data_IF_965500181104
#
_entry.id   IF_965500181104
#
_cell.length_a   1.000
_cell.length_b   1.000
_cell.length_c   1.000
_cell.angle_alpha   90.00
_cell.angle_beta   90.00
_cell.angle_gamma   90.00
#
_symmetry.space_group_name_H-M   'P 1'
#
loop_
_entity.id
_entity.type
_entity.pdbx_description
1 polymer ?
#
# COMPACT_ATOMS: atom_id res chain seq x y z
N UNK A 1 -4.98 11.92 -6.10
CA UNK A 1 -4.58 12.50 -5.04
C UNK A 1 -2.95 11.84 -4.74
N UNK A 2 -2.35 10.79 -4.65
CA UNK A 2 -0.95 10.53 -5.20
C UNK A 2 0.12 11.79 -5.56
N UNK A 3 -0.33 12.45 -7.18
CA UNK A 3 0.19 13.55 -7.49
C UNK A 3 0.02 14.51 -6.89
N UNK A 4 -1.06 15.10 -6.05
CA UNK A 4 -0.86 16.70 -5.18
C UNK A 4 0.08 16.02 -4.07
N UNK A 5 0.62 15.08 -3.56
CA UNK A 5 1.62 15.04 -2.71
C UNK A 5 2.48 15.15 -3.62
N UNK A 6 3.01 14.45 -4.78
CA UNK A 6 4.29 15.35 -5.37
C UNK A 6 4.49 16.07 -5.97
N UNK A 7 3.46 16.78 -5.90
CA UNK A 7 3.61 18.91 -6.35
C UNK A 7 3.92 19.31 -5.07
N UNK A 8 2.80 19.13 -3.99
CA UNK A 8 3.42 19.71 -2.80
C UNK A 8 4.84 19.46 -2.30
N UNK A 9 5.41 19.04 -2.60
CA UNK A 9 6.89 18.24 -2.46
C UNK A 9 7.91 18.75 -3.00
N UNK A 10 7.60 18.73 -4.90
CA UNK A 10 8.31 19.15 -5.78
C UNK A 10 8.40 21.17 -6.02
N UNK A 11 7.63 21.26 -5.53
CA UNK A 11 7.68 23.09 -5.07
C UNK A 11 8.51 23.39 -3.94
N UNK A 12 9.32 22.65 -3.33
CA UNK A 12 10.03 22.58 -2.43
C UNK A 12 11.09 22.45 -2.75
N UNK A 13 11.06 21.47 -3.92
CA UNK A 13 12.80 20.99 -4.07
C UNK A 13 13.10 20.62 -5.46
N UNK A 14 13.69 21.65 -6.15
CA UNK A 14 13.85 22.40 -7.25
C UNK A 14 14.72 21.04 -7.77
N UNK A 15 15.27 20.18 -7.80
CA UNK A 15 15.95 19.37 -7.95
C UNK A 15 16.35 18.16 -7.46
N UNK A 16 14.62 17.46 -7.37
CA UNK A 16 14.50 16.12 -6.66
C UNK A 16 13.29 15.33 -8.17
N UNK A 17 13.80 14.29 -7.89
CA UNK A 17 12.54 13.10 -8.63
C UNK A 17 11.85 12.25 -7.03
N UNK A 18 10.51 13.23 -7.06
CA UNK A 18 9.67 12.91 -6.23
C UNK A 18 8.58 11.44 -6.52
N UNK A 19 9.12 10.72 -5.72
CA UNK A 19 7.92 9.93 -5.40
C UNK A 19 7.10 9.79 -4.67
N UNK A 20 5.40 9.65 -4.98
CA UNK A 20 3.86 9.72 -4.14
C UNK A 20 3.10 8.47 -3.81
N UNK A 21 2.46 7.97 -2.82
CA UNK A 21 1.66 6.91 -3.22
C UNK A 21 0.51 7.97 -1.97
N UNK A 22 -0.73 7.18 -2.59
CA UNK A 22 -2.10 7.17 -2.04
C UNK A 22 -2.66 5.66 -2.26
N UNK A 23 -3.21 5.34 -1.15
CA UNK A 23 -3.88 4.57 -1.03
C UNK A 23 -5.43 4.22 -0.34
N UNK A 24 -6.39 3.81 -1.02
CA UNK A 24 -7.68 3.67 -0.37
C UNK A 24 -8.30 2.32 -0.64
N UNK A 25 -9.59 1.81 0.19
CA UNK A 25 -10.28 0.74 -0.20
C UNK A 25 -11.17 0.93 -0.67
N UNK A 26 -11.78 -0.39 -1.33
CA UNK A 26 -12.91 -0.21 -2.17
C UNK A 26 -13.82 -1.46 -2.53
N UNK A 27 -15.10 -0.87 -2.14
CA UNK A 27 -16.04 -2.27 -1.48
C UNK A 27 -17.10 -1.86 -2.83
N UNK A 28 -17.18 -2.49 -3.73
CA UNK A 28 -18.14 -2.11 -5.00
C UNK A 28 -18.01 -0.35 -5.70
N UNK A 29 -18.92 0.30 -5.12
CA UNK A 29 -18.95 1.81 -5.64
C UNK A 29 -18.40 3.02 -4.54
N UNK A 30 -18.31 2.01 -3.38
CA UNK A 30 -17.96 2.77 -2.34
C UNK A 30 -16.56 2.72 -1.66
N UNK A 31 -15.69 4.25 -1.65
CA UNK A 31 -14.81 4.05 -1.03
C UNK A 31 -14.69 4.03 0.18
N UNK A 32 -13.38 3.54 1.01
CA UNK A 32 -13.20 3.36 2.34
C UNK A 32 -12.03 3.75 2.76
N UNK A 33 -11.46 5.26 2.73
CA UNK A 33 -10.61 6.24 3.69
C UNK A 33 -10.55 5.50 5.16
N UNK A 34 -9.50 6.48 6.09
CA UNK A 34 -8.97 6.42 7.05
C UNK A 34 -10.73 6.07 8.10
N UNK A 35 -10.67 5.25 9.28
CA UNK A 35 -11.77 6.01 9.85
C UNK A 35 -11.64 6.81 10.94
N UNK A 36 -12.38 7.80 11.29
CA UNK A 36 -13.09 9.05 11.85
C UNK A 36 -12.83 8.94 13.74
N UNK A 37 -13.45 7.13 13.59
CA UNK A 37 -14.29 6.65 15.11
C UNK A 37 -14.18 5.06 15.01
N UNK A 38 -14.33 4.65 16.54
CA UNK A 38 -14.26 3.53 16.61
C UNK A 38 -15.62 3.03 15.65
N UNK A 39 -16.66 3.70 15.42
CA UNK A 39 -18.01 3.02 15.13
C UNK A 39 -17.97 2.92 13.68
N UNK A 40 -17.02 4.11 12.93
CA UNK A 40 -16.75 4.13 11.30
C UNK A 40 -15.65 2.72 11.36
N UNK A 41 -14.86 2.10 12.04
CA UNK A 41 -13.95 1.27 12.31
C UNK A 41 -14.79 0.12 11.64
N UNK A 42 -15.87 0.04 13.04
CA UNK A 42 -16.39 -1.42 13.13
C UNK A 42 -17.38 -1.45 11.87
N UNK A 43 -17.96 -0.62 11.25
CA UNK A 43 -18.65 -0.25 9.95
C UNK A 43 -17.64 -0.85 9.04
N UNK A 44 -16.87 -0.34 8.64
CA UNK A 44 -15.58 -0.55 7.73
C UNK A 44 -15.41 -2.27 7.85
N UNK A 45 -14.73 -2.43 8.98
CA UNK A 45 -14.44 -3.75 9.04
C UNK A 45 -15.55 -4.98 8.60
N UNK A 46 -16.77 -4.46 9.16
CA UNK A 46 -18.21 -5.65 8.93
C UNK A 46 -18.18 -5.73 7.55
N UNK A 47 -18.64 -4.88 6.72
CA UNK A 47 -18.10 -4.51 5.35
C UNK A 47 -17.56 -5.52 4.45
N UNK A 48 -16.04 -4.92 4.63
CA UNK A 48 -14.70 -5.46 4.14
C UNK A 48 -14.58 -6.97 4.81
N UNK A 49 -14.97 -7.79 5.92
CA UNK A 49 -14.80 -8.70 6.20
C UNK A 49 -16.46 -9.95 5.65
N UNK A 50 -17.15 -9.14 5.01
CA UNK A 50 -18.23 -10.17 4.39
C UNK A 50 -18.32 -10.59 2.69
N UNK A 51 -16.90 -9.95 2.03
CA UNK A 51 -16.88 -10.22 0.73
C UNK A 51 -15.72 -9.24 0.26
N UNK A 52 -15.05 -9.96 -0.71
CA UNK A 52 -13.88 -9.52 -1.27
C UNK A 52 -14.06 -8.10 -1.75
N UNK A 53 -12.65 -7.35 -1.30
CA UNK A 53 -12.43 -5.93 -1.55
C UNK A 53 -11.25 -5.89 -2.30
N UNK A 54 -11.34 -4.36 -2.52
CA UNK A 54 -10.09 -3.63 -3.78
C UNK A 54 -9.26 -3.02 -2.77
N UNK A 55 -7.89 -3.07 -2.92
CA UNK A 55 -6.86 -1.86 -2.26
C UNK A 55 -5.98 -1.79 -3.61
N UNK A 56 -6.52 -0.17 -3.58
CA UNK A 56 -6.04 0.19 -4.84
C UNK A 56 -4.76 1.81 -4.07
N UNK A 57 -3.65 1.75 -4.67
CA UNK A 57 -3.33 2.35 -4.47
C UNK A 57 -2.32 3.21 -6.14
N UNK A 58 -2.44 4.23 -5.89
CA UNK A 58 -1.85 5.71 -6.44
C UNK A 58 -0.47 6.13 -7.14
N UNK A 59 0.21 6.14 -7.10
CA UNK A 59 1.71 6.24 -7.47
C UNK A 59 1.91 7.16 -8.39
N UNK A 60 2.63 8.37 -8.05
CA UNK A 60 3.48 9.43 -9.17
C UNK A 60 4.61 9.36 -8.51
N UNK A 61 5.64 9.37 -9.74
CA UNK A 61 6.96 9.98 -10.32
C UNK A 61 6.82 11.33 -10.45
N UNK A 62 7.61 12.48 -10.37
CA UNK A 62 8.01 13.83 -10.85
C UNK A 62 8.78 14.19 -10.58
N UNK A 63 9.43 14.77 -11.92
CA UNK A 63 11.02 15.30 -11.61
C UNK A 63 10.24 16.83 -11.56
N UNK A 64 10.81 17.60 -10.21
CA UNK A 64 10.56 18.57 -9.62
C UNK A 64 11.38 19.84 -10.66
N UNK A 65 12.02 19.58 -12.06
CA UNK A 65 13.30 20.28 -12.59
C UNK A 65 12.72 19.97 -14.01
N UNK A 66 11.59 19.71 -14.60
CA UNK A 66 11.50 19.79 -15.62
C UNK A 66 9.85 19.37 -15.60
N UNK A 67 9.39 19.02 -14.93
CA UNK A 67 7.84 19.18 -14.55
C UNK A 67 7.22 17.53 -15.41
N UNK A 68 8.23 16.78 -15.59
CA UNK A 68 7.80 15.28 -16.48
C UNK A 68 7.17 14.24 -15.06
N UNK A 69 6.09 13.70 -15.55
CA UNK A 69 5.45 12.99 -14.82
C UNK A 69 5.12 11.30 -15.32
N UNK A 70 5.08 10.74 -14.12
CA UNK A 70 4.19 9.48 -14.71
C UNK A 70 3.19 9.08 -13.57
N UNK A 71 2.23 8.92 -13.93
CA UNK A 71 0.97 8.27 -12.41
C UNK A 71 0.94 7.05 -13.26
N UNK A 72 0.65 6.58 -11.76
CA UNK A 72 0.31 4.76 -11.84
C UNK A 72 -0.81 4.27 -11.10
N UNK A 73 -1.63 3.07 -11.16
CA UNK A 73 -2.20 2.79 -10.16
C UNK A 73 -2.04 0.70 -10.08
N UNK A 74 -2.26 0.36 -8.83
CA UNK A 74 -2.17 -1.18 -8.73
C UNK A 74 -3.25 -1.77 -8.20
N UNK A 75 -3.81 -2.58 -8.29
CA UNK A 75 -5.25 -3.00 -7.54
C UNK A 75 -4.94 -4.66 -7.51
N UNK A 76 -5.34 -5.19 -5.82
CA UNK A 76 -5.19 -5.70 -4.98
C UNK A 76 -6.48 -6.47 -4.73
N UNK A 77 -6.86 -7.68 -4.99
CA UNK A 77 -8.22 -8.27 -4.27
C UNK A 77 -7.73 -8.73 -2.82
N UNK A 78 -8.66 -8.40 -1.75
CA UNK A 78 -8.61 -8.81 -0.60
C UNK A 78 -9.78 -9.85 -0.18
N UNK A 79 -9.24 -10.96 0.78
CA UNK A 79 -10.51 -12.19 0.57
C UNK A 79 -10.20 -11.84 2.23
N UNK A 80 -11.29 -11.65 3.42
CA UNK A 80 -11.24 -11.70 4.76
C UNK A 80 -12.39 -13.20 4.82
N UNK A 81 -11.71 -13.94 6.28
CA UNK A 81 -12.80 -14.48 6.90
C UNK A 81 -13.52 -13.10 7.81
N UNK A 82 -15.18 -13.66 7.83
CA UNK A 82 -15.98 -13.04 8.80
C UNK A 82 -14.87 -12.65 9.95
N UNK A 83 -15.58 -11.26 10.40
CA UNK A 83 -14.95 -10.91 12.20
C UNK A 83 -15.82 -10.28 12.64
N UNK A 84 -16.78 -11.02 13.51
CA UNK A 84 -17.45 -10.51 14.41
C UNK A 84 -17.33 -10.99 16.10
N UNK A 85 -18.57 -10.42 16.78
CA UNK A 85 -19.02 -10.22 18.61
C UNK A 85 -17.58 -9.68 18.91
N UNK A 86 -17.22 -10.52 20.03
CA UNK A 86 -16.30 -10.52 20.79
C UNK A 86 -14.63 -10.34 19.67
N UNK A 87 -14.34 -10.95 18.49
CA UNK A 87 -13.12 -10.79 18.23
C UNK A 87 -13.19 -9.27 17.40
N UNK A 88 -14.09 -9.13 16.94
CA UNK A 88 -14.31 -7.82 16.45
C UNK A 88 -13.92 -6.46 17.24
N UNK A 89 -15.11 -6.19 18.46
CA UNK A 89 -14.56 -5.44 19.48
C UNK A 89 -13.02 -5.75 20.67
N UNK A 90 -12.44 -6.70 20.68
CA UNK A 90 -11.10 -6.98 20.82
C UNK A 90 -9.94 -6.29 19.32
N UNK A 91 -10.57 -6.48 18.37
CA UNK A 91 -9.77 -5.83 17.49
C UNK A 91 -9.62 -4.29 17.52
N UNK A 92 -10.99 -3.42 17.90
CA UNK A 92 -11.61 -2.02 18.03
C UNK A 92 -10.45 -1.76 19.11
N UNK A 93 -10.74 -2.11 20.26
CA UNK A 93 -10.01 -2.25 21.51
C UNK A 93 -8.98 -1.93 21.37
N UNK A 94 -7.63 -2.84 20.36
CA UNK A 94 -6.64 -2.83 20.12
C UNK A 94 -5.89 -1.25 19.59
N UNK A 95 -6.98 -0.38 18.92
CA UNK A 95 -6.60 0.73 18.27
C UNK A 95 -5.70 0.21 16.94
N UNK A 96 -5.71 -0.84 16.29
CA UNK A 96 -4.84 -1.17 15.03
C UNK A 96 -5.60 -0.93 14.30
N UNK A 97 -7.03 -0.58 14.35
CA UNK A 97 -7.72 0.12 13.03
C UNK A 97 -6.82 1.49 12.56
N UNK A 98 -6.44 2.31 13.56
CA UNK A 98 -6.40 3.73 13.23
C UNK A 98 -5.38 4.33 12.63
N UNK A 99 -5.85 5.31 11.66
CA UNK A 99 -5.13 6.10 10.86
C UNK A 99 -4.80 5.13 9.52
N UNK A 100 -5.73 3.89 9.42
CA UNK A 100 -5.51 2.67 8.11
C UNK A 100 -6.84 2.95 7.11
N UNK A 101 -6.30 3.04 5.95
CA UNK A 101 -7.25 2.69 4.87
C UNK A 101 -8.46 1.48 5.08
N UNK A 102 -9.82 1.46 5.50
CA UNK A 102 -10.40 0.40 5.65
C UNK A 102 -10.37 -0.14 7.41
N UNK A 103 -9.72 0.63 7.80
CA UNK A 103 -9.99 0.05 9.33
C UNK A 103 -9.04 -1.16 9.57
N UNK A 104 -7.62 -1.27 8.51
CA UNK A 104 -7.05 -2.76 8.98
C UNK A 104 -5.69 -1.99 8.54
N UNK A 105 -4.57 -3.14 9.11
CA UNK A 105 -3.70 -3.04 8.53
C UNK A 105 -2.85 -4.51 8.13
N UNK A 106 -2.37 -5.08 6.97
CA UNK A 106 -1.68 -6.17 6.71
C UNK A 106 -1.31 -6.77 7.27
N UNK A 107 0.41 -6.14 7.71
CA UNK A 107 1.21 -5.74 8.62
C UNK A 107 1.43 -6.42 9.86
N UNK A 108 0.14 -5.89 10.20
CA UNK A 108 -0.42 -5.94 11.81
C UNK A 108 -0.82 -7.42 12.12
N UNK A 109 -1.03 -7.49 13.26
CA UNK A 109 -2.04 -8.74 13.56
C UNK A 109 -3.29 -8.72 12.88
N UNK A 110 -3.53 -7.88 12.04
CA UNK A 110 -4.48 -8.28 10.98
C UNK A 110 -4.32 -9.19 9.73
N UNK A 111 -3.04 -10.02 9.85
CA UNK A 111 -3.06 -11.03 9.03
C UNK A 111 -4.05 -12.14 9.69
N UNK A 112 -4.47 -12.33 10.70
CA UNK A 112 -5.12 -13.24 11.80
C UNK A 112 -6.17 -13.48 10.70
N UNK A 113 -7.28 -12.52 9.99
CA UNK A 113 -7.98 -12.53 9.20
C UNK A 113 -8.03 -12.35 7.95
N UNK A 114 -7.57 -11.91 7.14
CA UNK A 114 -6.99 -12.02 5.86
C UNK A 114 -6.75 -13.66 5.22
N UNK A 115 -7.54 -13.91 4.10
CA UNK A 115 -7.36 -15.35 4.35
C UNK A 115 -6.16 -15.02 2.98
N UNK A 116 -6.84 -14.28 2.07
CA UNK A 116 -6.12 -14.78 0.77
C UNK A 116 -6.31 -13.25 0.16
N UNK A 117 -4.99 -13.10 -1.12
CA UNK A 117 -4.60 -11.79 -1.53
C UNK A 117 -4.35 -12.29 -3.46
N UNK A 118 -5.14 -11.28 -4.25
CA UNK A 118 -4.88 -11.63 -5.70
C UNK A 118 -4.19 -10.32 -5.76
N UNK A 119 -2.79 -10.36 -6.18
CA UNK A 119 -2.28 -9.07 -6.75
C UNK A 119 -1.18 -9.21 -5.91
N UNK A 120 -0.62 -7.49 -5.95
CA UNK A 120 0.33 -7.67 -5.24
C UNK A 120 0.41 -7.43 -3.39
N UNK A 121 1.03 -7.52 -3.02
CA UNK A 121 1.23 -7.66 -1.56
C UNK A 121 1.42 -6.18 -0.86
N UNK A 122 2.81 -5.99 -1.34
CA UNK A 122 3.32 -4.66 -1.32
C UNK A 122 2.38 -3.10 -1.95
N UNK A 123 1.43 -3.91 -2.57
CA UNK A 123 0.29 -3.00 -3.10
C UNK A 123 -0.51 -2.68 -1.40
N UNK A 124 -1.12 -3.32 -0.94
CA UNK A 124 -1.77 -3.77 0.29
C UNK A 124 -1.47 -2.83 1.10
N UNK A 125 0.13 -2.58 1.25
CA UNK A 125 0.90 -2.16 2.21
C UNK A 125 0.70 -1.10 1.82
N UNK A 126 0.54 -0.52 0.99
CA UNK A 126 0.71 0.63 0.08
C UNK A 126 1.33 1.74 -0.59
N UNK A 127 2.28 0.48 -0.77
CA UNK A 127 3.20 1.05 -2.31
C UNK A 127 3.92 -0.20 -2.56
N UNK A 128 3.11 -0.11 -3.80
CA UNK A 128 3.17 -1.27 -4.93
C UNK A 128 5.28 -1.43 -5.55
N UNK A 129 5.82 -2.17 -5.03
CA UNK A 129 6.80 -2.05 -5.07
C UNK A 129 7.80 -2.27 -6.63
N UNK A 130 6.71 -3.52 -6.71
CA UNK A 130 7.05 -4.58 -7.85
C UNK A 130 6.62 -3.23 -9.02
N UNK A 131 5.54 -2.27 -9.17
CA UNK A 131 5.53 -0.93 -10.22
C UNK A 131 6.31 -0.21 -10.33
N UNK A 132 6.62 0.05 -8.88
CA UNK A 132 7.63 1.22 -8.47
C UNK A 132 8.79 1.00 -9.00
N UNK A 133 9.14 -0.04 -9.02
CA UNK A 133 10.60 -0.66 -9.46
C UNK A 133 10.59 -0.27 -10.85
N UNK A 134 9.55 -1.04 -11.54
CA UNK A 134 9.14 -0.85 -13.13
C UNK A 134 9.46 0.82 -13.44
N UNK A 135 8.27 1.88 -12.73
CA UNK A 135 8.66 3.22 -13.09
C UNK A 135 10.23 3.59 -12.86
N UNK A 136 10.94 3.35 -11.95
CA UNK A 136 11.95 3.52 -11.72
C UNK A 136 12.95 3.42 -12.90
N UNK A 137 13.07 2.22 -12.82
CA UNK A 137 13.72 1.66 -14.08
C UNK A 137 13.88 2.22 -15.32
N UNK A 138 12.30 3.00 -16.15
CA UNK A 138 12.01 3.49 -17.17
C UNK A 138 12.26 4.80 -16.90
N UNK A 139 13.03 5.31 -16.08
CA UNK A 139 13.44 7.05 -15.56
C UNK A 139 15.11 6.64 -15.17
N UNK A 140 15.52 5.52 -15.56
CA UNK A 140 17.08 5.37 -15.34
C UNK A 140 17.58 5.55 -13.88
N UNK A 141 16.14 5.30 -12.69
CA UNK A 141 16.75 5.56 -11.47
C UNK A 141 16.57 4.10 -10.75
N UNK A 142 18.09 3.54 -10.25
CA UNK A 142 18.02 2.45 -9.75
C UNK A 142 18.34 2.75 -8.18
N UNK A 143 17.28 1.76 -7.39
CA UNK A 143 17.61 1.72 -5.83
C UNK A 143 18.93 1.59 -6.00
N UNK A 144 19.64 2.30 -4.36
CA UNK A 144 21.28 1.49 -4.23
C UNK A 144 20.65 0.52 -3.47
N UNK A 145 21.37 -0.87 -3.41
CA UNK A 145 20.62 -1.73 -2.73
C UNK A 145 20.62 -3.28 -3.79
N UNK A 146 19.90 -2.91 -4.97
CA UNK A 146 19.89 -4.63 -6.03
C UNK A 146 21.14 -5.04 -6.71
N UNK A 147 22.41 -4.85 -6.07
CA UNK A 147 23.18 -5.61 -6.45
C UNK A 147 22.69 -7.31 -6.04
N UNK A 148 22.11 -8.54 -7.22
CA UNK A 148 22.31 -9.65 -6.76
C UNK A 148 23.97 -9.77 -6.31
N UNK A 149 24.02 -10.29 -5.09
CA UNK A 149 25.50 -10.48 -4.93
C UNK A 149 25.47 -11.79 -6.01
N UNK A 150 26.50 -11.80 -6.76
CA UNK A 150 27.00 -13.12 -7.67
C UNK A 150 27.33 -13.84 -6.51
N UNK A 151 27.00 -15.23 -6.46
CA UNK A 151 27.22 -16.45 -5.90
C UNK A 151 28.96 -16.45 -5.33
N UNK A 152 29.60 -16.70 -4.40
CA UNK A 152 30.92 -16.76 -4.17
C UNK A 152 31.32 -18.13 -4.97
N UNK A 153 32.51 -18.02 -5.49
CA UNK A 153 32.54 -19.26 -5.83
C UNK A 153 33.40 -20.05 -4.94
N UNK A 154 32.21 -20.97 -4.82
CA UNK A 154 32.62 -22.17 -3.21
C UNK A 154 34.44 -22.52 -3.47
N UNK A 155 34.97 -22.33 -2.29
CA UNK A 155 36.21 -22.56 -2.01
C UNK A 155 35.55 -23.99 -1.43
N UNK A 156 36.33 -24.67 -2.16
CA UNK A 156 36.52 -26.28 -1.70
C UNK A 156 37.21 -25.44 -0.30
N UNK A 157 36.62 -26.19 0.54
CA UNK A 157 37.78 -26.81 2.21
C UNK A 157 38.63 -27.56 1.67
N UNK A 158 39.78 -28.06 2.45
CA UNK A 158 40.52 -28.94 2.34
C UNK A 158 40.07 -30.00 3.59
#
# INVERSE_FOLDING_TARGET
MSYFKAAAVAERHDRAVVLAGDTVVALGDRLYGKPVDRDEAREMLLALTACPHRVITGVTLLCAATGTRRIEHDVTIVHMRPMRGAELEAYLDSGAWRGKAGAYGIQDRADAFVQRIEGSFTNVVGFPMERITSMLNDWGIRPAGGAAREPEPQRDRP
#
